data_IF_635673271577
#
_entry.id   IF_635673271577
#
_cell.length_a   1.000
_cell.length_b   1.000
_cell.length_c   1.000
_cell.angle_alpha   90.00
_cell.angle_beta   90.00
_cell.angle_gamma   90.00
#
_symmetry.space_group_name_H-M   'P 1'
#
loop_
_entity.id
_entity.type
_entity.pdbx_description
1 polymer ?
#
# COMPACT_ATOMS: atom_id res chain seq x y z
N UNK A 1 2.81 0.02 24.01
CA UNK A 1 2.78 -0.33 22.61
C UNK A 1 3.83 0.38 22.02
N UNK A 2 4.32 -1.02 21.26
CA UNK A 2 5.98 -0.32 20.59
C UNK A 2 5.71 0.31 19.12
N UNK A 3 6.13 1.21 19.07
CA UNK A 3 6.08 1.67 17.51
C UNK A 3 7.46 0.93 16.84
N UNK A 4 6.84 0.69 15.39
CA UNK A 4 8.53 -0.21 15.11
C UNK A 4 8.73 0.82 13.80
N UNK A 5 10.14 0.70 13.37
CA UNK A 5 10.80 1.44 12.06
C UNK A 5 10.36 0.32 10.83
N UNK A 6 10.04 0.85 9.92
CA UNK A 6 9.59 0.19 9.13
C UNK A 6 10.68 0.82 7.25
N UNK A 7 11.22 0.40 6.49
CA UNK A 7 12.05 0.81 5.55
C UNK A 7 11.30 0.49 4.52
N UNK A 8 10.97 1.51 3.63
CA UNK A 8 10.37 1.09 1.98
C UNK A 8 11.31 1.21 0.87
N UNK A 9 11.80 0.07 0.24
CA UNK A 9 12.66 -0.08 -0.43
C UNK A 9 12.11 0.07 -2.19
N UNK A 10 12.75 1.18 -2.63
CA UNK A 10 13.14 1.36 -4.06
C UNK A 10 14.05 0.71 -4.70
N UNK A 11 13.77 0.35 -6.15
CA UNK A 11 14.32 -0.73 -7.07
C UNK A 11 15.16 0.25 -8.09
N UNK A 12 16.04 0.95 -7.74
CA UNK A 12 17.22 1.68 -8.41
C UNK A 12 18.05 2.63 -7.65
N UNK A 13 19.33 2.36 -7.56
CA UNK A 13 20.06 2.62 -7.07
C UNK A 13 20.73 2.45 -5.65
N UNK A 14 22.15 1.85 -4.83
CA UNK A 14 22.13 1.37 -3.56
C UNK A 14 22.77 2.06 -2.55
N UNK A 15 21.68 3.57 -2.73
CA UNK A 15 22.15 4.27 -1.86
C UNK A 15 20.96 5.57 -1.58
N UNK A 16 19.53 4.87 -2.04
CA UNK A 16 18.68 6.05 -1.63
C UNK A 16 18.01 5.54 -0.37
N UNK A 17 18.86 6.37 0.52
CA UNK A 17 17.88 6.37 2.04
C UNK A 17 16.05 6.75 1.88
N UNK A 18 15.31 6.04 1.25
CA UNK A 18 13.86 6.54 1.62
C UNK A 18 13.60 6.67 3.54
N UNK A 19 13.29 7.98 3.42
CA UNK A 19 12.81 8.31 4.74
C UNK A 19 12.19 6.65 5.66
N UNK A 20 12.33 6.64 7.15
CA UNK A 20 11.82 5.76 7.38
C UNK A 20 10.47 5.69 7.91
N UNK A 21 9.43 5.25 7.83
CA UNK A 21 8.39 5.42 7.92
C UNK A 21 7.87 4.34 9.62
N UNK A 22 7.29 5.41 10.47
CA UNK A 22 6.93 4.77 11.68
C UNK A 22 5.70 4.56 11.64
N UNK A 23 5.28 2.98 11.81
CA UNK A 23 3.95 2.20 12.15
C UNK A 23 3.68 1.34 13.43
N UNK A 24 2.57 1.28 13.84
CA UNK A 24 2.30 0.02 15.05
C UNK A 24 2.02 -1.18 14.07
N UNK A 25 3.26 -2.20 14.68
CA UNK A 25 2.84 -3.43 14.25
C UNK A 25 1.65 -4.05 14.32
N UNK A 26 1.34 -3.76 15.47
CA UNK A 26 -0.41 -4.63 15.79
C UNK A 26 -1.31 -4.22 15.04
N UNK A 27 -1.30 -2.21 14.78
CA UNK A 27 -2.21 -2.12 13.32
C UNK A 27 -2.44 -2.75 12.13
N UNK A 28 -1.34 -2.96 11.49
CA UNK A 28 -0.26 -3.20 10.46
C UNK A 28 -1.01 -5.32 10.45
N UNK A 29 -0.62 -5.99 11.45
CA UNK A 29 -1.09 -7.01 11.76
C UNK A 29 -2.73 -7.30 11.72
N UNK A 30 -3.77 -6.17 12.28
CA UNK A 30 -5.06 -6.45 12.25
C UNK A 30 -5.71 -5.73 11.00
N UNK A 31 -4.99 -5.30 10.08
CA UNK A 31 -5.12 -5.10 8.38
C UNK A 31 -5.10 -5.61 7.37
N UNK A 32 -3.97 -6.79 8.03
CA UNK A 32 -3.36 -7.68 6.70
C UNK A 32 -2.85 -9.07 7.38
N UNK A 33 -3.61 -9.80 6.46
CA UNK A 33 -2.97 -11.55 6.65
C UNK A 33 -1.64 -11.48 6.46
N UNK A 34 -1.01 -10.63 5.02
CA UNK A 34 0.41 -10.72 4.70
C UNK A 34 1.55 -9.81 5.84
N UNK A 35 0.85 -8.81 6.72
CA UNK A 35 2.21 -8.04 7.72
C UNK A 35 1.85 -9.18 8.83
N UNK A 36 0.38 -9.73 9.05
CA UNK A 36 1.05 -10.81 10.22
C UNK A 36 1.72 -12.00 9.83
N UNK A 37 2.09 -12.23 8.72
CA UNK A 37 2.92 -13.69 8.31
C UNK A 37 4.40 -13.13 8.27
N UNK A 38 4.12 -11.57 7.87
CA UNK A 38 5.49 -11.06 7.64
C UNK A 38 6.22 -10.32 9.14
N UNK A 39 5.48 -10.43 10.35
CA UNK A 39 5.70 -10.13 11.46
C UNK A 39 6.18 -11.25 12.32
N UNK A 40 5.13 -12.35 11.89
CA UNK A 40 5.58 -13.74 13.22
C UNK A 40 6.58 -14.28 13.28
N UNK A 41 7.31 -14.01 12.49
CA UNK A 41 8.58 -14.71 12.82
C UNK A 41 9.98 -13.85 12.70
N UNK A 42 9.07 -12.23 12.76
CA UNK A 42 10.24 -11.65 13.33
C UNK A 42 10.28 -11.53 14.69
N UNK A 43 11.17 -12.20 15.13
CA UNK A 43 11.64 -12.07 17.02
C UNK A 43 12.28 -10.99 17.57
N UNK A 44 12.95 -9.96 16.66
CA UNK A 44 14.07 -9.10 17.02
C UNK A 44 13.38 -7.49 17.12
N UNK A 45 12.65 -7.12 18.97
CA UNK A 45 12.81 -6.01 18.80
C UNK A 45 13.81 -5.28 18.83
N UNK A 46 13.34 -4.01 17.51
CA UNK A 46 14.05 -2.61 17.30
C UNK A 46 14.62 -2.98 16.10
N UNK A 47 14.72 -3.82 15.12
CA UNK A 47 14.93 -4.41 13.79
C UNK A 47 14.08 -3.44 12.74
N UNK A 48 14.50 -2.46 12.18
CA UNK A 48 13.87 -1.72 10.75
C UNK A 48 13.19 -3.26 9.91
N UNK A 49 11.81 -2.65 9.82
CA UNK A 49 11.39 -4.09 8.68
C UNK A 49 11.06 -3.61 7.53
N UNK A 50 11.91 -4.36 6.94
CA UNK A 50 12.04 -4.02 5.23
C UNK A 50 10.40 -4.55 4.75
N UNK A 51 10.19 -3.32 3.93
CA UNK A 51 8.68 -3.26 3.32
C UNK A 51 9.18 -3.45 1.67
N UNK A 52 9.47 -4.58 0.96
CA UNK A 52 9.58 -5.04 -0.01
C UNK A 52 8.36 -4.28 -1.13
N UNK A 53 9.20 -3.95 -2.30
CA UNK A 53 8.58 -3.69 -3.90
C UNK A 53 7.46 -2.61 -3.30
N UNK A 54 7.36 -1.88 -2.68
CA UNK A 54 6.49 -1.03 -2.36
C UNK A 54 7.12 0.65 -2.29
N UNK A 55 6.36 1.54 -3.52
CA UNK A 55 7.15 2.86 -3.49
C UNK A 55 6.82 3.38 -1.69
N UNK A 56 7.57 4.28 -0.76
CA UNK A 56 7.71 5.30 -0.33
C UNK A 56 6.31 5.88 0.42
N UNK A 57 5.95 6.66 -1.16
CA UNK A 57 4.78 7.20 -1.13
C UNK A 57 3.63 6.80 -1.02
N UNK A 58 3.28 5.43 -1.99
CA UNK A 58 2.29 4.65 -1.52
C UNK A 58 2.36 4.02 -0.26
N UNK A 59 3.44 3.63 0.18
CA UNK A 59 3.06 2.79 1.73
C UNK A 59 2.31 3.98 2.74
N UNK A 60 2.99 4.92 2.58
CA UNK A 60 2.32 6.42 3.05
C UNK A 60 1.06 6.67 2.82
N UNK A 61 0.16 6.52 1.58
CA UNK A 61 -1.66 6.89 1.57
C UNK A 61 -1.84 5.22 2.05
N UNK A 62 -1.08 4.35 1.78
CA UNK A 62 -2.23 2.91 2.54
C UNK A 62 -2.05 3.00 4.21
N UNK A 63 -0.62 3.58 4.92
CA UNK A 63 -0.52 4.04 5.75
C UNK A 63 -1.81 4.84 6.78
N UNK A 64 -2.05 5.58 5.96
CA UNK A 64 -3.05 7.11 6.38
C UNK A 64 -4.55 6.10 6.30
N UNK A 65 -4.94 5.47 5.07
CA UNK A 65 -5.54 4.88 5.01
C UNK A 65 -6.06 3.78 5.97
N UNK A 66 -5.47 2.99 6.50
CA UNK A 66 -5.42 1.80 7.22
C UNK A 66 -5.79 2.82 8.74
N UNK A 67 -4.96 3.70 9.52
CA UNK A 67 -5.45 4.42 10.63
C UNK A 67 -6.50 5.30 10.55
N UNK A 68 -6.79 5.59 9.11
CA UNK A 68 -7.72 6.84 9.57
C UNK A 68 -9.11 6.71 8.17
N UNK A 69 -8.86 5.72 7.23
CA UNK A 69 -9.63 5.75 6.23
C UNK A 69 -9.33 6.98 4.95
N UNK A 70 -8.26 7.69 5.87
CA UNK A 70 -7.88 8.78 4.65
C UNK A 70 -6.85 8.64 3.34
N UNK A 71 -7.90 9.50 2.45
CA UNK A 71 -7.54 9.17 0.93
C UNK A 71 -7.21 10.41 0.83
N UNK A 72 -6.69 11.49 1.37
CA UNK A 72 -6.62 12.58 0.50
C UNK A 72 -5.10 13.23 -0.41
N UNK A 73 -4.06 11.80 0.18
CA UNK A 73 -2.51 11.95 -0.62
C UNK A 73 -3.39 10.96 -1.83
N UNK A 74 -4.19 10.26 -2.20
CA UNK A 74 -4.66 9.36 -2.98
C UNK A 74 -5.26 10.48 -4.31
N UNK A 75 -4.42 10.08 -5.18
CA UNK A 75 -4.34 10.96 -6.43
C UNK A 75 -4.29 10.04 -7.68
N UNK A 76 -4.66 10.50 -9.15
CA UNK A 76 -4.16 9.80 -10.32
C UNK A 76 -3.27 9.61 -10.67
N UNK A 77 -2.16 10.07 -9.96
CA UNK A 77 -0.63 9.97 -10.07
C UNK A 77 0.05 8.96 -9.32
N UNK A 78 -0.45 8.83 -8.52
CA UNK A 78 -0.07 7.71 -7.57
C UNK A 78 -0.81 6.52 -7.23
N UNK A 79 -2.10 6.57 -8.21
CA UNK A 79 -2.88 5.31 -7.87
C UNK A 79 -2.72 4.25 -8.34
N UNK A 80 -1.41 4.00 -8.99
CA UNK A 80 -1.26 2.90 -9.82
C UNK A 80 -0.31 1.93 -8.85
N UNK A 81 0.47 2.77 -8.19
CA UNK A 81 1.14 2.24 -6.97
C UNK A 81 1.06 2.04 -5.77
N UNK A 82 -0.35 3.11 -5.32
CA UNK A 82 -1.24 2.17 -4.34
C UNK A 82 -1.86 1.35 -4.18
N UNK A 83 -2.70 1.21 -5.28
CA UNK A 83 -3.00 0.02 -6.08
C UNK A 83 -2.18 -1.52 -6.27
N UNK A 84 -1.40 -1.01 -6.72
CA UNK A 84 -0.07 -2.10 -6.50
C UNK A 84 0.08 -2.67 -5.27
N UNK A 85 0.20 -1.59 -4.16
CA UNK A 85 0.68 -1.81 -2.62
C UNK A 85 -0.53 -2.72 -2.23
N UNK A 86 -1.59 -1.89 -2.22
CA UNK A 86 -2.99 -2.38 -1.82
C UNK A 86 -3.57 -3.91 -2.07
N UNK A 87 -3.46 -4.32 -3.68
CA UNK A 87 -2.97 -5.28 -3.42
C UNK A 87 -2.22 -6.54 -3.25
N UNK A 88 -0.99 -6.16 -3.04
CA UNK A 88 -0.02 -7.04 -2.53
C UNK A 88 0.06 -7.08 -1.15
N UNK A 89 -0.69 -6.41 -0.05
CA UNK A 89 -1.38 -6.67 1.11
C UNK A 89 -2.47 -6.83 1.23
N UNK A 90 -3.14 -7.36 0.39
CA UNK A 90 -4.41 -7.56 0.59
C UNK A 90 -5.56 -6.67 1.40
N UNK A 91 -5.29 -4.87 1.28
CA UNK A 91 -5.99 -3.92 1.49
C UNK A 91 -6.99 -3.54 0.44
N UNK A 92 -8.39 -4.61 0.62
CA UNK A 92 -9.64 -4.25 -0.50
C UNK A 92 -10.22 -3.13 0.13
N UNK A 93 -10.50 -2.54 1.06
CA UNK A 93 -11.06 -1.32 1.20
C UNK A 93 -10.21 -0.42 -0.23
N UNK A 94 -8.61 -0.31 0.04
CA UNK A 94 -7.91 0.16 -0.53
C UNK A 94 -8.23 0.49 -1.60
N UNK A 95 -8.09 -0.58 -2.63
CA UNK A 95 -8.00 -1.21 -3.67
C UNK A 95 -9.41 -0.79 -4.46
N UNK A 96 -10.30 -0.55 -3.95
CA UNK A 96 -11.72 -0.27 -3.92
C UNK A 96 -11.90 1.02 -4.25
N UNK A 97 -10.98 1.99 -3.44
CA UNK A 97 -11.27 3.33 -3.91
C UNK A 97 -10.08 3.89 -5.01
N UNK A 98 -9.12 2.89 -4.88
CA UNK A 98 -7.72 3.15 -6.31
C UNK A 98 -8.94 2.94 -7.77
N UNK A 99 -9.35 2.02 -8.25
CA UNK A 99 -10.36 1.71 -8.70
C UNK A 99 -11.67 2.76 -9.12
N UNK A 100 -11.96 3.58 -8.10
CA UNK A 100 -13.15 4.37 -8.25
C UNK A 100 -12.68 5.61 -9.07
N UNK A 101 -11.32 6.08 -8.97
CA UNK A 101 -10.87 6.77 -9.47
C UNK A 101 -11.45 7.18 -11.30
N UNK A 102 -12.07 8.72 -11.31
CA UNK A 102 -12.36 8.83 -12.67
C UNK A 102 -11.23 8.66 -14.14
N UNK A 103 -11.72 8.06 -14.78
CA UNK A 103 -10.84 7.28 -16.14
C UNK A 103 -9.78 8.61 -16.64
N UNK A 104 -10.82 9.83 -17.09
CA UNK A 104 -10.17 11.41 -17.09
C UNK A 104 -8.96 11.67 -16.06
N UNK A 105 -8.83 11.22 -14.56
CA UNK A 105 -7.93 11.34 -13.89
C UNK A 105 -6.63 10.05 -14.42
N UNK A 106 -6.83 9.19 -14.79
CA UNK A 106 -5.60 8.32 -14.37
C UNK A 106 -4.89 8.86 -15.67
N UNK A 107 -3.58 8.86 -14.88
CA UNK A 107 -2.13 8.94 -15.94
C UNK A 107 -1.34 8.19 -16.88
N UNK A 108 -2.62 6.99 -17.15
CA UNK A 108 -1.65 5.15 -17.87
C UNK A 108 -3.17 4.66 -18.25
N UNK A 109 -2.71 3.96 -19.43
CA UNK A 109 -4.06 2.73 -19.54
C UNK A 109 -4.19 1.55 -18.80
N UNK A 110 -2.71 1.29 -18.05
CA UNK A 110 -2.68 -0.19 -17.48
C UNK A 110 -3.65 0.05 -16.25
N UNK A 111 -4.59 1.64 -15.41
CA UNK A 111 -4.87 1.39 -14.65
C UNK A 111 -6.23 1.45 -14.86
N UNK A 112 -6.29 2.48 -16.61
CA UNK A 112 -8.07 2.24 -16.81
C UNK A 112 -7.99 0.29 -17.49
N UNK A 113 -7.24 -0.11 -17.83
CA UNK A 113 -7.52 -1.60 -18.05
C UNK A 113 -7.92 -2.82 -16.34
N UNK A 114 -7.12 -2.01 -15.46
CA UNK A 114 -6.99 -2.48 -14.33
C UNK A 114 -8.46 -2.30 -13.73
N UNK A 115 -9.32 -1.18 -13.39
CA UNK A 115 -10.54 -0.49 -13.07
C UNK A 115 -11.57 -1.42 -14.50
N UNK A 116 -11.26 -1.24 -15.71
CA UNK A 116 -12.14 -1.97 -16.42
C UNK A 116 -12.50 -3.71 -16.38
N UNK A 117 -11.24 -4.53 -16.21
CA UNK A 117 -10.93 -5.94 -15.35
C UNK A 117 -12.02 -5.71 -14.29
N UNK A 118 -12.14 -5.05 -13.04
CA UNK A 118 -12.87 -5.11 -11.94
C UNK A 118 -14.36 -4.70 -11.91
N UNK A 119 -14.50 -3.60 -12.68
CA UNK A 119 -16.19 -3.66 -12.79
C UNK A 119 -16.29 -4.35 -13.93
N UNK A 120 -15.68 -5.39 -14.79
CA UNK A 120 -16.54 -6.21 -15.73
C UNK A 120 -16.72 -7.58 -14.38
N UNK A 121 -16.44 -7.68 -13.68
CA UNK A 121 -16.61 -8.67 -12.77
C UNK A 121 -17.56 -8.72 -11.44
N UNK A 122 -17.80 -7.27 -11.38
CA UNK A 122 -18.82 -6.73 -10.81
C UNK A 122 -20.72 -6.82 -10.81
N UNK A 123 -20.30 -6.27 -12.60
CA UNK A 123 -21.40 -6.60 -13.46
C UNK A 123 -22.06 -8.04 -13.88
N UNK A 124 -21.09 -9.07 -13.51
CA UNK A 124 -21.51 -10.18 -13.78
C UNK A 124 -22.22 -11.41 -12.63
N UNK A 125 -23.11 -11.04 -11.75
CA UNK A 125 -23.41 -11.48 -10.08
C UNK A 125 -24.78 -11.17 -10.61
#
# INVERSE_FOLDING_TARGET
MSVSEMSVGEMSSWRNVGTPLWAHKIILVSASEVFEAMFRFDSQNGKVENVPDVEAAAFKVMLSFIYADDLSELSGDNAMAVLCAADKYGIEGLVSHCVQIPIQNLPNVFLAHAKARLFSLEVGK
#
